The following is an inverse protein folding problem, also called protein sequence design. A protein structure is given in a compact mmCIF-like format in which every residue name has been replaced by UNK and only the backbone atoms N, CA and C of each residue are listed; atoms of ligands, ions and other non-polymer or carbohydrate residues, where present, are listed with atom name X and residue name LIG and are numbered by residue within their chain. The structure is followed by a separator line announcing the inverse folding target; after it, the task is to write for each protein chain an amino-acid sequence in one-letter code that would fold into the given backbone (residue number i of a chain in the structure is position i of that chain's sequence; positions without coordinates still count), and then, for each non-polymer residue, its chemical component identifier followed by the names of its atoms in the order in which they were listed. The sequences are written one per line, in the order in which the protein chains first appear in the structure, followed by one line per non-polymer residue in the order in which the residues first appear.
data_IF_239681740014
#
_entry.id   IF_239681740014
#
_cell.length_a   1.000
_cell.length_b   1.000
_cell.length_c   1.000
_cell.angle_alpha   90.00
_cell.angle_beta   90.00
_cell.angle_gamma   90.00
#
_symmetry.space_group_name_H-M   'P 1'
#
loop_
_entity.id
_entity.type
_entity.pdbx_description
1 polymer ?
#
# COMPACT_ATOMS: atom_id res chain seq x y z
N UNK A 1 -0.86 19.73 26.98
CA UNK A 1 -0.38 18.55 26.70
C UNK A 1 -1.15 17.46 26.65
N UNK A 2 -2.20 16.97 26.58
CA UNK A 2 -3.35 15.94 26.69
C UNK A 2 -3.38 15.69 24.78
N UNK A 3 -3.48 15.98 23.83
CA UNK A 3 -3.73 15.44 22.55
C UNK A 3 -2.31 15.13 22.10
N UNK A 4 -0.93 15.55 22.42
CA UNK A 4 0.63 14.61 21.29
C UNK A 4 0.39 13.83 22.17
N UNK A 5 0.28 13.39 23.43
CA UNK A 5 0.19 11.42 24.04
C UNK A 5 -0.64 10.89 23.09
N UNK A 6 -1.92 11.52 22.93
CA UNK A 6 -2.80 10.09 22.46
C UNK A 6 -2.74 9.77 20.88
N UNK A 7 -1.87 11.15 20.24
CA UNK A 7 -1.54 10.85 18.98
C UNK A 7 -0.49 9.50 18.97
N UNK A 8 0.56 10.39 20.01
CA UNK A 8 1.64 8.94 19.86
C UNK A 8 1.08 7.72 20.15
N UNK A 9 0.58 7.59 20.78
CA UNK A 9 -0.19 6.40 21.36
C UNK A 9 -1.20 5.11 20.61
N UNK A 10 -1.72 6.04 19.50
CA UNK A 10 -2.02 5.64 18.23
C UNK A 10 -0.86 4.69 17.46
N UNK A 11 -0.21 5.78 16.78
CA UNK A 11 0.71 5.38 15.95
C UNK A 11 1.78 4.30 16.40
N UNK A 12 2.14 4.39 17.78
CA UNK A 12 2.88 2.94 18.28
C UNK A 12 2.05 1.97 18.14
N UNK A 13 0.17 1.67 18.76
CA UNK A 13 -0.48 0.89 18.11
C UNK A 13 -0.56 0.41 16.74
N UNK A 14 -0.44 1.15 15.99
CA UNK A 14 -0.66 1.27 14.35
C UNK A 14 0.72 0.10 14.14
N UNK A 15 1.86 0.69 14.51
CA UNK A 15 2.84 -0.02 14.10
C UNK A 15 3.06 -1.02 14.46
N UNK A 16 2.35 -1.97 15.67
CA UNK A 16 2.79 -2.48 16.43
C UNK A 16 1.88 -3.31 15.13
N UNK A 17 0.97 -3.30 14.80
CA UNK A 17 -0.07 -3.96 14.22
C UNK A 17 0.56 -4.33 13.11
N UNK A 18 1.41 -3.53 12.34
CA UNK A 18 1.45 -3.49 11.08
C UNK A 18 2.60 -4.76 11.48
N UNK A 19 3.55 -4.59 12.18
CA UNK A 19 4.73 -5.85 13.01
C UNK A 19 4.34 -6.75 13.02
N UNK A 20 2.39 -7.05 13.68
CA UNK A 20 2.34 -8.68 13.92
C UNK A 20 1.81 -8.89 12.40
N UNK A 21 0.85 -8.31 11.95
CA UNK A 21 0.34 -8.76 10.31
C UNK A 21 1.29 -9.28 9.41
N UNK A 22 2.78 -9.09 9.15
CA UNK A 22 4.00 -9.46 8.44
C UNK A 22 4.18 -10.17 9.34
N UNK A 23 4.49 -12.30 9.10
CA UNK A 23 5.24 -13.20 10.14
C UNK A 23 6.59 -12.50 9.65
N UNK A 24 7.47 -12.81 10.65
CA UNK A 24 9.01 -12.78 10.92
C UNK A 24 9.37 -13.56 9.18
N UNK A 25 9.04 -14.72 8.75
CA UNK A 25 9.50 -15.42 8.07
C UNK A 25 9.15 -14.60 6.31
N UNK A 26 7.74 -13.94 6.68
CA UNK A 26 7.74 -13.19 5.30
C UNK A 26 8.45 -11.99 5.06
N UNK A 27 8.83 -11.60 6.21
CA UNK A 27 10.16 -10.49 6.17
C UNK A 27 11.53 -10.64 5.61
N UNK A 28 11.47 -11.96 6.35
CA UNK A 28 12.99 -12.75 5.82
C UNK A 28 13.63 -13.42 4.44
N UNK A 29 12.20 -14.03 4.00
CA UNK A 29 12.00 -13.78 2.42
C UNK A 29 11.97 -13.28 1.89
N UNK A 30 11.56 -11.38 2.14
CA UNK A 30 11.06 -10.82 1.12
C UNK A 30 13.04 -9.87 1.29
N UNK A 31 13.37 -10.02 2.30
CA UNK A 31 15.31 -9.48 2.70
C UNK A 31 16.00 -10.20 2.05
N UNK A 32 16.14 -11.95 1.90
CA UNK A 32 16.69 -12.53 1.07
C UNK A 32 16.76 -12.60 -0.26
N UNK A 33 15.59 -12.30 -0.93
CA UNK A 33 14.83 -11.68 -2.73
C UNK A 33 15.54 -10.20 -2.80
N UNK A 34 15.35 -9.83 -2.24
CA UNK A 34 15.92 -8.18 -2.31
C UNK A 34 17.19 -8.33 -2.32
N UNK A 35 18.08 -9.33 -1.07
CA UNK A 35 19.59 -9.42 -1.95
C UNK A 35 20.17 -10.60 -3.15
N UNK A 36 19.30 -11.38 -3.28
CA UNK A 36 19.47 -12.27 -4.37
C UNK A 36 19.04 -10.83 -5.57
N UNK A 37 18.20 -10.61 -5.91
CA UNK A 37 18.10 -9.71 -7.39
C UNK A 37 19.18 -8.30 -7.18
N UNK A 38 20.15 -7.85 -5.58
CA UNK A 38 20.58 -6.55 -5.74
C UNK A 38 19.52 -5.06 -5.89
N UNK A 39 17.93 -5.68 -5.06
CA UNK A 39 17.59 -4.32 -4.81
C UNK A 39 17.83 -4.14 -3.48
N UNK A 40 18.47 -2.90 -3.68
CA UNK A 40 18.22 -2.12 -2.37
C UNK A 40 17.31 -2.32 -1.55
N UNK A 41 17.37 -1.90 -0.15
CA UNK A 41 16.25 -2.39 0.91
C UNK A 41 15.92 -0.03 0.87
N UNK A 42 16.07 0.90 0.51
CA UNK A 42 15.72 1.96 0.86
C UNK A 42 15.95 2.86 -0.59
N UNK A 43 15.82 3.72 -1.14
CA UNK A 43 15.47 4.61 -2.43
C UNK A 43 14.34 4.49 -3.26
N UNK A 44 14.73 4.73 -4.40
CA UNK A 44 13.50 4.79 -5.58
C UNK A 44 13.07 3.23 -6.07
N UNK A 45 14.40 2.51 -6.21
CA UNK A 45 14.21 1.21 -6.43
C UNK A 45 13.97 0.17 -5.40
N UNK A 46 13.83 1.34 -4.18
CA UNK A 46 14.16 -0.26 -3.17
C UNK A 46 12.87 -0.67 -2.45
N UNK A 47 12.88 -1.83 -1.84
CA UNK A 47 11.83 -2.96 -1.23
C UNK A 47 11.27 -1.62 -0.58
N UNK A 48 11.47 -1.43 0.34
CA UNK A 48 10.57 0.09 0.99
C UNK A 48 9.72 0.92 0.15
N UNK A 49 10.21 1.26 -0.39
CA UNK A 49 9.38 2.00 -1.99
C UNK A 49 8.19 1.12 -2.20
N UNK A 50 8.57 0.50 -2.82
CA UNK A 50 7.70 -0.75 -3.14
C UNK A 50 6.42 -1.79 -2.57
N UNK A 51 6.99 -1.39 -1.52
CA UNK A 51 5.72 -1.61 -0.34
C UNK A 51 4.59 -0.39 0.05
N UNK A 52 5.63 0.91 -0.47
CA UNK A 52 4.83 2.02 0.23
C UNK A 52 3.93 2.26 -0.91
N UNK A 53 4.19 1.75 -2.53
CA UNK A 53 3.73 1.99 -3.72
C UNK A 53 2.97 0.40 -3.73
N UNK A 54 2.67 -0.19 -3.25
CA UNK A 54 1.38 -1.46 -3.10
C UNK A 54 0.28 -0.94 -1.86
N UNK A 55 0.93 -0.39 -1.13
CA UNK A 55 -0.04 0.14 0.42
C UNK A 55 -1.68 1.37 -0.61
N UNK A 56 -0.34 2.30 -1.04
CA UNK A 56 -1.10 3.17 -2.32
C UNK A 56 -1.97 2.89 -3.10
N UNK A 57 -1.43 1.59 -3.97
CA UNK A 57 -2.26 0.88 -4.63
C UNK A 57 -3.57 0.31 -4.71
N UNK A 58 -3.17 -0.19 -3.10
CA UNK A 58 -4.65 -0.92 -2.81
C UNK A 58 -5.34 -0.18 -2.21
N UNK A 59 -5.29 0.85 -1.46
CA UNK A 59 -6.10 2.17 -1.20
C UNK A 59 -6.83 2.89 -2.19
N UNK A 60 -6.03 2.99 -2.82
CA UNK A 60 -7.06 3.29 -4.36
C UNK A 60 -8.31 2.76 -4.98
N UNK A 61 -7.63 1.53 -4.92
CA UNK A 61 -8.76 0.44 -5.43
C UNK A 61 -9.95 -0.17 -4.80
N UNK A 62 -9.87 0.10 -3.42
CA UNK A 62 -10.63 0.09 -2.35
C UNK A 62 -11.62 1.68 -2.08
N UNK A 63 -10.89 2.60 -2.64
CA UNK A 63 -11.75 3.81 -3.03
C UNK A 63 -12.39 4.07 -4.26
N UNK A 64 -11.64 3.11 -5.45
CA UNK A 64 -12.28 2.78 -6.73
C UNK A 64 -13.73 2.42 -6.09
N UNK A 65 -13.71 0.96 -5.76
CA UNK A 65 -15.36 0.24 -5.36
C UNK A 65 -15.84 1.21 -4.32
N UNK A 66 -15.66 1.81 -3.30
CA UNK A 66 -16.48 2.35 -2.31
C UNK A 66 -17.07 3.34 -3.21
N UNK A 67 -16.28 4.02 -4.64
CA UNK A 67 -17.04 5.31 -5.11
C UNK A 67 -18.01 4.48 -6.25
N UNK A 68 -17.52 3.20 -7.21
CA UNK A 68 -18.54 2.79 -7.88
C UNK A 68 -19.85 1.99 -7.21
N UNK A 69 -19.53 1.46 -6.07
CA UNK A 69 -20.14 0.55 -5.28
C UNK A 69 -20.08 -0.60 -5.64
N UNK A 70 -19.24 -1.23 -6.75
CA UNK A 70 -19.03 -2.14 -7.44
C UNK A 70 -17.82 -3.06 -7.43
N UNK A 71 -17.36 -3.99 -6.93
CA UNK A 71 -16.02 -4.96 -7.41
C UNK A 71 -15.54 -4.66 -8.95
N UNK A 72 -14.52 -5.00 -9.11
CA UNK A 72 -13.38 -5.61 -10.45
C UNK A 72 -14.45 -6.65 -10.71
N UNK A 73 -14.90 -6.86 -12.01
CA UNK A 73 -15.91 -8.01 -12.76
C UNK A 73 -16.98 -8.38 -11.92
N UNK A 74 -17.70 -7.12 -11.39
CA UNK A 74 -19.01 -7.55 -10.58
C UNK A 74 -20.08 -7.73 -11.80
N UNK A 75 -20.91 -8.41 -11.89
CA UNK A 75 -22.17 -8.10 -12.72
C UNK A 75 -23.22 -6.58 -13.05
N UNK A 76 -23.00 -6.35 -11.13
CA UNK A 76 -23.32 -5.16 -11.00
C UNK A 76 -23.01 -3.83 -11.37
N UNK A 77 -21.95 -4.07 -11.73
CA UNK A 77 -21.46 -2.68 -12.72
C UNK A 77 -21.14 -3.16 -14.28
N UNK A 78 -22.37 -3.43 -14.59
CA UNK A 78 -23.28 -3.87 -16.32
C UNK A 78 -23.87 -2.36 -16.61
N UNK A 79 -24.20 -2.29 -17.67
CA UNK A 79 -24.71 -1.06 -17.79
C UNK A 79 -24.76 0.14 -17.33
N UNK A 80 -24.31 0.82 -16.01
CA UNK A 80 -24.36 1.38 -15.03
C UNK A 80 -23.97 2.74 -15.61
N UNK A 81 -23.81 2.73 -16.84
CA UNK A 81 -22.69 4.10 -17.97
C UNK A 81 -21.80 4.65 -16.99
N UNK A 82 -21.18 4.39 -15.73
CA UNK A 82 -19.74 4.45 -15.30
C UNK A 82 -19.14 3.24 -14.69
N UNK A 83 -18.61 2.56 -15.92
CA UNK A 83 -17.72 1.46 -15.78
C UNK A 83 -16.14 1.71 -15.88
N UNK A 84 -15.66 0.65 -15.03
CA UNK A 84 -14.35 0.71 -14.48
C UNK A 84 -13.76 0.84 -16.10
N UNK A 85 -12.52 1.99 -16.21
CA UNK A 85 -11.85 1.49 -17.38
C UNK A 85 -9.84 1.36 -17.59
N UNK A 86 -9.86 0.63 -16.75
CA UNK A 86 -8.86 -0.24 -16.78
C UNK A 86 -7.52 0.72 -15.35
N UNK A 87 -6.35 1.43 -15.40
CA UNK A 87 -5.27 1.80 -15.40
C UNK A 87 -4.32 2.55 -15.78
N UNK A 88 -4.15 3.32 -14.74
CA UNK A 88 -2.96 4.70 -15.44
C UNK A 88 -1.85 5.13 -14.89
N UNK A 89 -0.66 4.80 -15.09
CA UNK A 89 0.15 5.25 -14.73
C UNK A 89 0.56 6.90 -14.17
N UNK A 90 1.15 7.02 -12.94
CA UNK A 90 1.58 8.32 -12.29
C UNK A 90 2.81 7.98 -11.40
N UNK A 91 3.72 8.54 -11.59
CA UNK A 91 5.26 8.46 -10.84
C UNK A 91 4.41 9.96 -9.77
N UNK A 92 4.59 9.77 -8.72
CA UNK A 92 4.33 10.60 -7.47
C UNK A 92 5.91 10.34 -6.74
N UNK A 93 6.20 11.66 -6.44
CA UNK A 93 7.27 12.48 -5.06
C UNK A 93 6.90 12.10 -4.02
N UNK A 94 7.83 10.98 -3.34
CA UNK A 94 7.50 10.31 -1.94
C UNK A 94 8.88 11.26 -1.71
N UNK A 95 8.98 11.21 0.03
CA UNK A 95 10.44 11.11 0.82
C UNK A 95 11.36 10.06 0.53
N UNK A 96 11.21 9.01 -0.02
CA UNK A 96 12.08 7.82 -0.50
C UNK A 96 12.29 8.23 -1.99
N UNK A 97 11.64 9.05 -2.90
CA UNK A 97 11.94 9.60 -4.36
C UNK A 97 11.05 9.68 -5.11
N UNK A 98 11.20 10.05 -6.35
CA UNK A 98 9.79 9.93 -7.37
C UNK A 98 8.69 8.31 -7.13
#
# INVERSE_FOLDING_TARGET
MTQSTTLRTKDEAAAKRIADAFAPEAIDTLLKDAKATGTPIDGVDGLLNQMTKAVLERVLQVEMTEHLGYEVGDPAGQGTGNSRNGKSTKTVSTRNGP
#
